data_IF_482218275784
#
_entry.id   IF_482218275784
#
_cell.length_a   1.000
_cell.length_b   1.000
_cell.length_c   1.000
_cell.angle_alpha   90.00
_cell.angle_beta   90.00
_cell.angle_gamma   90.00
#
_symmetry.space_group_name_H-M   'P 1'
#
loop_
_entity.id
_entity.type
_entity.pdbx_description
1 polymer ?
#
# COMPACT_ATOMS: atom_id res chain seq x y z
N UNK A 1 5.64 22.24 -4.17
CA UNK A 1 4.52 21.79 -3.76
C UNK A 1 4.68 20.24 -3.13
N UNK A 2 4.19 19.33 -2.02
CA UNK A 2 4.55 18.49 -1.68
C UNK A 2 3.54 17.47 -2.28
N UNK A 3 3.88 16.41 -3.21
CA UNK A 3 2.68 15.25 -3.54
C UNK A 3 2.54 14.44 -2.03
N UNK A 4 3.07 14.73 -1.21
CA UNK A 4 2.48 13.86 0.41
C UNK A 4 2.25 14.89 1.59
N UNK A 5 0.84 15.60 1.15
CA UNK A 5 0.52 16.16 2.43
C UNK A 5 -0.79 15.25 3.14
N UNK A 6 -1.63 16.02 3.30
CA UNK A 6 -2.29 15.39 4.11
C UNK A 6 -3.37 14.18 2.94
N UNK A 7 -3.76 14.53 2.41
CA UNK A 7 -4.55 13.61 1.34
C UNK A 7 -4.14 12.56 0.26
N UNK A 8 -2.22 12.92 0.35
CA UNK A 8 -1.46 11.74 0.33
C UNK A 8 -1.52 12.13 -1.20
N UNK A 9 -1.21 11.18 -2.40
CA UNK A 9 -1.43 11.44 -3.89
C UNK A 9 -1.68 10.06 -4.39
N UNK A 10 -2.35 10.42 -5.41
CA UNK A 10 -3.14 9.35 -6.06
C UNK A 10 -2.62 8.93 -7.20
N UNK A 11 -2.42 7.66 -7.85
CA UNK A 11 -1.89 7.23 -9.02
C UNK A 11 -3.11 5.69 -9.49
N UNK A 12 -3.03 5.60 -10.59
CA UNK A 12 -4.50 5.40 -11.40
C UNK A 12 -3.34 4.28 -11.98
N UNK A 13 -4.01 2.90 -11.85
CA UNK A 13 -3.35 1.93 -12.92
C UNK A 13 -4.76 1.02 -13.83
N UNK A 14 -4.80 1.31 -15.33
CA UNK A 14 -6.23 0.91 -15.92
C UNK A 14 -5.83 -0.47 -16.33
N UNK A 15 -5.02 -1.53 -15.40
CA UNK A 15 -4.90 -2.94 -16.13
C UNK A 15 -4.60 -3.95 -14.39
N UNK A 16 -4.52 -4.56 -14.59
CA UNK A 16 -4.22 -5.81 -13.59
C UNK A 16 -3.16 -5.69 -13.14
N UNK A 17 -2.51 -5.27 -12.28
CA UNK A 17 -1.19 -5.42 -11.96
C UNK A 17 -0.35 -6.73 -12.03
N UNK A 18 -1.28 -7.99 -11.57
CA UNK A 18 -0.97 -9.19 -11.67
C UNK A 18 -0.41 -10.13 -12.78
N UNK A 19 -1.13 -9.18 -13.47
CA UNK A 19 -0.75 -9.66 -15.28
C UNK A 19 0.05 -9.21 -16.41
N UNK A 20 0.20 -7.11 -15.72
CA UNK A 20 0.36 -6.76 -17.01
C UNK A 20 1.25 -5.90 -16.01
N UNK A 21 2.58 -6.72 -15.54
CA UNK A 21 3.20 -5.98 -14.30
C UNK A 21 4.65 -4.85 -14.68
N UNK A 22 4.90 -4.90 -16.48
CA UNK A 22 5.34 -4.08 -16.97
C UNK A 22 4.76 -2.63 -17.31
N UNK A 23 3.21 -3.12 -17.64
CA UNK A 23 2.55 -2.06 -17.71
C UNK A 23 2.08 -1.30 -16.64
N UNK A 24 2.04 -2.25 -15.11
CA UNK A 24 1.90 -1.07 -14.08
C UNK A 24 3.16 -0.45 -14.04
N UNK A 25 3.98 -0.62 -14.29
CA UNK A 25 5.32 0.27 -13.42
C UNK A 25 5.50 1.60 -14.55
N UNK A 26 5.30 0.99 -15.44
CA UNK A 26 5.40 1.97 -16.93
C UNK A 26 4.21 3.12 -16.32
N UNK A 27 3.32 3.25 -16.25
CA UNK A 27 2.22 3.85 -16.07
C UNK A 27 2.17 4.38 -14.62
N UNK A 28 2.50 3.87 -13.44
CA UNK A 28 3.34 4.28 -11.98
C UNK A 28 4.35 5.58 -12.61
N UNK A 29 5.33 5.41 -13.48
CA UNK A 29 6.49 6.02 -13.16
C UNK A 29 5.92 7.45 -13.80
N UNK A 30 5.06 7.14 -15.43
CA UNK A 30 4.53 8.26 -15.79
C UNK A 30 3.63 9.24 -14.38
N UNK A 31 3.11 8.96 -13.81
CA UNK A 31 2.42 9.88 -12.67
C UNK A 31 3.48 9.71 -11.49
N UNK A 32 4.66 9.58 -11.48
CA UNK A 32 5.53 10.06 -10.54
C UNK A 32 6.60 10.94 -10.73
N UNK A 33 6.43 11.80 -10.58
CA UNK A 33 7.79 12.89 -10.83
C UNK A 33 8.86 13.44 -10.11
N UNK A 34 8.18 12.83 -8.77
CA UNK A 34 9.25 13.25 -7.21
C UNK A 34 10.66 12.09 -7.11
N UNK A 35 11.58 12.42 -6.46
CA UNK A 35 12.08 10.95 -6.26
C UNK A 35 11.22 10.02 -5.07
N UNK A 36 11.59 9.36 -4.74
CA UNK A 36 11.25 8.20 -4.23
C UNK A 36 11.02 8.39 -2.66
N UNK A 37 10.00 8.32 -2.09
CA UNK A 37 10.06 8.41 -0.94
C UNK A 37 10.57 6.96 -0.13
N UNK A 38 11.29 7.83 0.87
CA UNK A 38 12.26 7.23 1.82
C UNK A 38 11.83 7.26 3.18
N UNK A 39 10.34 8.15 3.46
CA UNK A 39 10.29 7.59 5.07
C UNK A 39 8.54 7.04 4.61
N UNK A 40 8.27 6.55 6.02
CA UNK A 40 6.95 5.80 6.68
C UNK A 40 6.30 6.51 5.75
N UNK A 41 4.90 5.42 5.04
CA UNK A 41 3.62 5.98 4.38
C UNK A 41 2.75 5.02 4.41
N UNK A 42 1.48 5.77 4.63
CA UNK A 42 0.81 4.34 4.29
C UNK A 42 -0.02 4.66 2.79
N UNK A 43 -0.90 3.59 2.82
CA UNK A 43 -1.43 3.98 1.30
C UNK A 43 -2.80 3.00 1.29
N UNK A 44 -3.73 3.36 0.78
CA UNK A 44 -4.70 2.77 0.56
C UNK A 44 -4.80 2.55 -1.00
N UNK A 45 -5.10 0.55 -0.94
CA UNK A 45 -5.60 0.46 -2.53
C UNK A 45 -6.81 0.11 -2.97
N UNK A 46 -7.22 0.06 -4.12
CA UNK A 46 -8.70 -0.29 -4.37
C UNK A 46 -8.49 -1.42 -5.99
N UNK A 47 -8.42 -2.28 -5.69
CA UNK A 47 -8.68 -3.42 -7.16
C UNK A 47 -9.76 -3.15 -7.24
N UNK A 48 -9.83 -2.77 -8.90
CA UNK A 48 -10.68 -2.99 -9.23
C UNK A 48 -10.64 -4.27 -10.35
N UNK A 49 -11.72 -5.26 -9.94
CA UNK A 49 -11.85 -6.17 -10.88
C UNK A 49 -12.98 -6.85 -11.81
N UNK A 50 -12.89 -7.14 -12.97
CA UNK A 50 -14.23 -7.08 -13.77
C UNK A 50 -15.28 -8.00 -13.52
N UNK A 51 -14.77 -9.32 -12.63
CA UNK A 51 -15.32 -10.77 -12.30
C UNK A 51 -14.78 -10.85 -11.26
N UNK A 52 -15.39 -11.90 -10.08
CA UNK A 52 -15.54 -12.66 -9.33
C UNK A 52 -14.29 -13.94 -9.45
N UNK A 53 -13.70 -13.50 -10.24
CA UNK A 53 -12.94 -15.34 -10.29
C UNK A 53 -11.79 -14.58 -9.26
N UNK A 54 -11.44 -15.93 -8.39
CA UNK A 54 -10.49 -16.17 -7.79
C UNK A 54 -9.15 -14.98 -7.45
N UNK A 55 -8.85 -14.08 -7.14
CA UNK A 55 -7.74 -13.32 -6.61
C UNK A 55 -8.02 -13.28 -5.07
N UNK A 56 -6.57 -13.24 -4.40
CA UNK A 56 -6.23 -13.40 -2.94
C UNK A 56 -5.47 -11.64 -3.15
N UNK A 57 -6.10 -10.62 -2.08
CA UNK A 57 -5.61 -9.74 -1.81
C UNK A 57 -3.86 -9.76 -1.32
N UNK A 58 -3.54 -10.43 -0.56
CA UNK A 58 -2.23 -10.31 -0.21
C UNK A 58 -1.71 -11.09 -1.25
N UNK A 59 -1.57 -11.12 -2.22
CA UNK A 59 -0.57 -11.44 -3.85
C UNK A 59 -0.73 -10.84 -4.54
N UNK A 60 -1.85 -9.59 -4.85
CA UNK A 60 -1.64 -8.78 -5.71
C UNK A 60 -0.89 -8.01 -4.94
N UNK A 61 -1.15 -7.49 -3.40
CA UNK A 61 -0.66 -6.68 -3.29
C UNK A 61 0.72 -6.49 -3.29
N UNK A 62 1.27 -8.04 -2.56
CA UNK A 62 2.83 -8.45 -3.42
C UNK A 62 3.21 -7.43 -4.55
N UNK A 63 2.83 -8.06 -5.64
CA UNK A 63 3.10 -7.80 -6.47
C UNK A 63 3.00 -6.15 -6.86
N UNK A 64 1.71 -5.28 -6.34
CA UNK A 64 1.83 -3.82 -6.26
C UNK A 64 2.80 -3.37 -5.55
N UNK A 65 3.33 -3.89 -4.55
CA UNK A 65 4.37 -3.50 -3.75
C UNK A 65 5.54 -3.08 -4.66
N UNK A 66 6.12 -5.08 -5.38
CA UNK A 66 7.41 -4.57 -6.51
C UNK A 66 7.25 -3.49 -6.81
N UNK A 67 5.46 -3.26 -7.93
CA UNK A 67 5.83 -2.36 -9.15
C UNK A 67 6.46 -0.74 -8.37
N UNK A 68 5.61 -0.57 -7.04
CA UNK A 68 5.76 0.95 -6.41
C UNK A 68 7.28 1.23 -5.92
N UNK A 69 7.88 -0.10 -5.87
CA UNK A 69 9.67 0.08 -5.45
C UNK A 69 10.42 0.24 -7.45
N UNK A 70 9.77 -0.85 -8.07
CA UNK A 70 10.44 -0.32 -9.13
C UNK A 70 10.53 0.58 -9.90
N UNK A 71 9.27 1.19 -9.89
CA UNK A 71 8.75 2.91 -10.11
C UNK A 71 9.78 3.56 -9.72
N UNK A 72 9.54 3.22 -8.73
CA UNK A 72 10.85 4.74 -8.44
C UNK A 72 9.89 5.37 -7.08
N UNK A 73 8.92 5.40 -6.86
CA UNK A 73 7.92 6.12 -5.75
C UNK A 73 7.99 5.45 -4.20
N UNK A 74 8.77 4.18 -4.35
CA UNK A 74 8.94 4.19 -2.85
C UNK A 74 10.35 3.32 -3.07
N UNK A 75 11.43 3.63 -1.83
CA UNK A 75 12.69 2.98 -1.83
C UNK A 75 12.58 1.74 -1.31
N UNK A 76 11.78 1.07 -0.76
CA UNK A 76 11.45 0.27 -0.22
C UNK A 76 10.20 -0.23 0.39
N UNK A 77 9.35 -1.18 -0.27
CA UNK A 77 8.39 -1.58 0.84
C UNK A 77 8.42 -1.88 2.05
N UNK A 78 8.89 -2.30 2.79
CA UNK A 78 9.22 -1.97 4.53
C UNK A 78 8.34 -0.68 4.52
N UNK A 79 8.64 0.82 4.06
CA UNK A 79 8.30 1.64 4.41
C UNK A 79 6.99 2.16 4.50
N UNK A 80 5.92 1.05 3.90
CA UNK A 80 4.43 0.73 3.77
C UNK A 80 3.99 0.24 5.41
N UNK A 81 3.80 1.62 6.40
CA UNK A 81 3.73 1.48 7.83
C UNK A 81 1.91 1.09 8.15
N UNK A 82 1.31 1.46 6.83
CA UNK A 82 -0.06 0.95 7.21
C UNK A 82 -0.73 0.85 5.71
N UNK A 83 -1.45 0.25 5.65
CA UNK A 83 -2.09 0.41 4.55
C UNK A 83 -3.50 -0.70 4.47
N UNK A 84 -4.50 -0.10 3.70
CA UNK A 84 -6.06 -0.80 3.36
C UNK A 84 -6.22 -1.38 2.13
N UNK A 85 -6.83 -2.40 2.43
CA UNK A 85 -6.75 -3.04 0.30
C UNK A 85 -7.72 -3.47 0.60
N UNK A 86 -8.76 -3.28 -0.81
CA UNK A 86 -10.17 -3.87 -1.03
C UNK A 86 -10.32 -3.94 -2.61
N UNK A 87 -10.99 -4.83 -2.62
CA UNK A 87 -11.03 -5.39 -4.13
C UNK A 87 -12.94 -4.51 -4.42
N UNK A 88 -12.90 -4.29 -5.96
CA UNK A 88 -14.60 -4.09 -5.96
C UNK A 88 -14.79 -4.40 -7.08
N UNK A 89 -15.50 -5.47 -7.73
CA UNK A 89 -16.39 -5.59 -8.32
C UNK A 89 -17.13 -4.74 -9.38
N UNK A 90 -16.28 -4.52 -10.98
CA UNK A 90 -17.51 -3.62 -11.69
C UNK A 90 -16.85 -4.51 -12.76
N UNK A 91 -18.28 -5.04 -13.12
CA UNK A 91 -18.32 -5.81 -14.80
C UNK A 91 -17.75 -4.73 -15.85
N UNK A 92 -17.08 -5.58 -16.70
CA UNK A 92 -16.12 -4.97 -17.63
C UNK A 92 -14.95 -4.14 -17.29
N UNK A 93 -14.46 -3.63 -16.34
CA UNK A 93 -13.67 -2.40 -15.99
C UNK A 93 -12.79 -3.16 -15.08
N UNK A 94 -11.22 -2.94 -15.03
CA UNK A 94 -10.41 -3.38 -14.12
C UNK A 94 -9.09 -1.93 -14.10
N UNK A 95 -8.69 -2.13 -12.86
CA UNK A 95 -7.49 -1.33 -12.96
C UNK A 95 -7.15 -1.38 -11.24
N UNK A 96 -6.40 -0.39 -10.65
CA UNK A 96 -5.83 -0.59 -9.63
C UNK A 96 -5.48 1.32 -9.32
N UNK A 97 -6.26 1.76 -8.17
CA UNK A 97 -6.82 2.98 -7.64
C UNK A 97 -5.56 2.77 -6.30
N UNK A 98 -4.20 4.22 -6.31
CA UNK A 98 -3.54 3.73 -4.78
C UNK A 98 -3.37 5.20 -4.60
N UNK A 99 -3.62 5.05 -3.26
CA UNK A 99 -3.43 6.61 -2.18
C UNK A 99 -2.55 6.37 -1.43
N UNK A 100 -0.86 6.89 -1.56
CA UNK A 100 0.44 6.94 -1.11
C UNK A 100 0.42 8.57 -0.37
N UNK A 101 0.36 8.16 1.04
CA UNK A 101 0.84 9.63 1.62
C UNK A 101 1.75 9.51 3.13
N UNK A 102 2.33 10.58 3.58
CA UNK A 102 3.44 9.85 4.86
C UNK A 102 2.07 9.42 5.89
N UNK A 103 2.89 8.68 6.49
CA UNK A 103 2.43 7.65 7.66
C UNK A 103 2.32 8.60 8.99
N UNK A 104 1.38 8.88 9.62
CA UNK A 104 1.78 9.97 10.49
C UNK A 104 1.36 8.57 12.12
N UNK A 105 2.40 9.01 12.84
CA UNK A 105 2.19 7.41 13.78
C UNK A 105 0.96 7.94 15.03
N UNK A 106 -0.08 6.63 15.29
CA UNK A 106 -0.94 7.42 15.59
C UNK A 106 -1.15 6.29 17.21
N UNK A 107 -0.74 7.49 18.22
CA UNK A 107 -0.87 7.30 19.31
C UNK A 107 -1.58 5.73 19.79
N UNK A 108 -1.48 4.88 20.50
CA UNK A 108 -2.10 3.82 21.17
C UNK A 108 -1.95 4.21 22.74
N UNK A 109 -3.32 3.50 23.25
CA UNK A 109 -3.63 4.13 24.91
C UNK A 109 -2.19 3.05 25.48
N UNK A 110 -2.17 4.04 26.67
CA UNK A 110 -0.86 3.66 27.60
C UNK A 110 -1.20 2.01 28.14
N UNK A 111 -2.00 2.03 28.25
CA UNK A 111 -2.64 0.90 29.46
C UNK A 111 -2.66 -0.67 28.69
N UNK A 112 -2.56 -0.17 26.81
CA UNK A 112 -2.65 -1.41 25.82
C UNK A 112 -1.03 -1.72 26.08
N UNK A 113 -0.44 -0.71 25.90
CA UNK A 113 0.67 -0.96 25.75
C UNK A 113 1.10 -2.32 26.91
N UNK A 114 0.58 -1.26 28.23
CA UNK A 114 1.46 -1.84 29.40
C UNK A 114 0.65 -3.25 29.28
N UNK A 115 -0.35 -3.70 28.89
CA UNK A 115 -0.68 -4.75 28.88
C UNK A 115 0.25 -6.32 28.04
N UNK A 116 0.35 -5.43 26.69
CA UNK A 116 1.59 -6.24 26.10
C UNK A 116 2.72 -6.72 26.60
N UNK A 117 3.19 -5.50 27.31
CA UNK A 117 4.52 -6.24 27.85
C UNK A 117 4.36 -6.46 29.06
N UNK A 118 3.00 -6.72 29.93
CA UNK A 118 2.91 -7.94 30.87
C UNK A 118 2.82 -9.52 30.31
N UNK A 119 2.07 -9.28 28.67
CA UNK A 119 2.07 -10.72 28.56
C UNK A 119 3.78 -11.11 27.86
N UNK A 120 4.43 -10.36 28.03
CA UNK A 120 5.92 -10.68 27.33
C UNK A 120 6.90 -11.00 28.80
N UNK A 121 6.54 -10.37 29.90
CA UNK A 121 6.96 -10.70 31.37
C UNK A 121 6.85 -12.02 31.44
N UNK A 122 5.45 -12.28 31.36
CA UNK A 122 4.91 -13.20 31.72
C UNK A 122 5.21 -14.40 30.97
N UNK A 123 5.69 -14.58 30.08
CA UNK A 123 6.22 -15.51 28.82
C UNK A 123 7.76 -15.52 28.91
N UNK A 124 8.14 -14.54 29.33
CA UNK A 124 10.11 -14.50 29.71
C UNK A 124 9.87 -14.81 31.39
N UNK A 125 9.22 -14.98 32.12
CA UNK A 125 9.30 -15.77 33.57
C UNK A 125 8.79 -17.06 34.10
N UNK A 126 8.73 -17.55 32.87
CA UNK A 126 8.42 -19.25 32.88
C UNK A 126 9.86 -19.43 33.10
#
# INVERSE_FOLDING_TARGET
MRAYTKSGKRYIVPKDVSIKINRAIWELQNQHREEAISVPVYINVIFILPNRKRRDLDNIMKTLGDCLVYAGILKDDNLIFKQTLEKKIIKGMEGVIIEVGLYNERKINDKIIEKLKSYKEGIDGI
#
